data_IF_206893335873
#
_entry.id   IF_206893335873
#
_cell.length_a   1.000
_cell.length_b   1.000
_cell.length_c   1.000
_cell.angle_alpha   90.00
_cell.angle_beta   90.00
_cell.angle_gamma   90.00
#
_symmetry.space_group_name_H-M   'P 1'
#
loop_
_entity.id
_entity.type
_entity.pdbx_description
1 polymer ?
#
# COMPACT_ATOMS: atom_id res chain seq x y z
N UNK A 1 7.18 53.84 -5.36
CA UNK A 1 6.83 52.94 -4.32
C UNK A 1 5.55 52.44 -4.98
N UNK A 2 5.73 50.88 -5.29
CA UNK A 2 5.00 49.73 -5.79
C UNK A 2 5.05 48.53 -5.45
N UNK A 3 4.69 48.02 -3.93
CA UNK A 3 5.17 46.81 -3.05
C UNK A 3 3.84 46.06 -3.99
N UNK A 4 4.17 44.68 -4.58
CA UNK A 4 3.65 43.75 -4.91
C UNK A 4 3.48 42.45 -3.28
N UNK A 5 2.04 42.64 -3.41
CA UNK A 5 1.58 41.81 -2.73
C UNK A 5 2.02 40.02 -2.84
N UNK A 6 2.23 39.56 -1.35
CA UNK A 6 2.39 38.41 -1.17
C UNK A 6 1.04 37.67 -1.07
N UNK A 7 0.37 36.93 -2.04
CA UNK A 7 -0.79 35.76 -2.00
C UNK A 7 -0.27 34.37 -2.60
N UNK A 8 0.60 33.75 -1.54
CA UNK A 8 0.77 32.30 -1.65
C UNK A 8 0.65 31.84 -0.31
N UNK A 9 0.99 32.05 0.19
CA UNK A 9 0.94 31.33 1.84
C UNK A 9 0.16 30.71 2.36
N UNK A 10 -1.53 30.45 1.73
CA UNK A 10 -2.58 30.13 1.92
C UNK A 10 -2.73 28.86 1.22
N UNK A 11 -2.44 28.14 0.51
CA UNK A 11 -1.97 27.60 -0.23
C UNK A 11 -0.88 26.14 0.26
N UNK A 12 0.08 26.34 0.45
CA UNK A 12 1.05 25.61 1.22
C UNK A 12 0.95 25.42 2.30
N UNK A 13 -0.40 26.08 3.27
CA UNK A 13 -0.29 25.94 4.54
C UNK A 13 -1.47 24.67 4.36
N UNK A 14 -2.63 24.41 3.84
CA UNK A 14 -3.77 23.26 3.60
C UNK A 14 -2.66 21.90 2.43
N UNK A 15 -1.75 22.08 1.93
CA UNK A 15 -1.00 21.02 1.31
C UNK A 15 -0.07 20.21 2.57
N UNK A 16 0.36 20.84 3.92
CA UNK A 16 0.82 20.87 4.49
C UNK A 16 0.31 20.13 5.88
N UNK A 17 -0.41 20.30 5.99
CA UNK A 17 -1.56 20.18 7.02
C UNK A 17 -2.66 18.35 6.87
N UNK A 18 -2.67 18.51 5.43
CA UNK A 18 -3.13 17.16 4.70
C UNK A 18 -2.27 15.85 4.99
N UNK A 19 -0.84 15.96 5.15
CA UNK A 19 0.39 15.15 5.23
C UNK A 19 0.64 14.53 6.96
N UNK A 20 0.02 15.54 7.72
CA UNK A 20 -0.14 15.01 8.86
C UNK A 20 -0.85 14.31 9.94
N UNK A 21 -1.83 13.46 9.00
CA UNK A 21 -2.95 12.79 9.44
C UNK A 21 -2.54 11.19 8.96
N UNK A 22 -1.12 10.71 9.30
CA UNK A 22 -0.67 8.90 9.07
C UNK A 22 0.10 8.74 10.38
N UNK A 23 -0.39 7.77 11.27
CA UNK A 23 0.07 7.25 12.47
C UNK A 23 1.31 6.24 11.81
N UNK A 24 2.36 6.64 10.90
CA UNK A 24 3.18 5.68 10.09
C UNK A 24 4.65 6.18 10.34
N UNK A 25 5.70 4.97 11.13
CA UNK A 25 6.56 5.26 11.26
C UNK A 25 8.01 4.97 10.15
N UNK A 26 7.24 5.78 9.09
CA UNK A 26 8.35 5.74 8.00
C UNK A 26 8.92 6.81 8.24
N UNK A 27 10.13 6.92 6.75
CA UNK A 27 10.62 7.50 5.94
C UNK A 27 10.12 8.45 5.12
N UNK A 28 9.55 9.83 5.23
CA UNK A 28 9.42 10.30 3.94
C UNK A 28 10.32 10.07 2.42
N UNK A 29 9.29 9.84 1.44
CA UNK A 29 9.86 9.72 0.00
C UNK A 29 11.36 10.84 -0.45
N UNK A 30 10.85 11.95 -0.16
CA UNK A 30 11.46 13.03 -0.06
C UNK A 30 13.06 13.03 0.40
N UNK A 31 12.45 12.51 1.92
CA UNK A 31 14.09 11.78 2.43
C UNK A 31 14.88 11.20 1.91
N UNK A 32 14.31 9.85 1.43
CA UNK A 32 14.69 8.74 0.94
C UNK A 32 15.31 9.47 -0.58
N UNK A 33 14.64 9.95 -1.09
CA UNK A 33 15.49 10.40 -2.71
C UNK A 33 17.02 11.41 -2.35
N UNK A 34 16.54 12.36 -1.21
CA UNK A 34 17.77 13.28 -0.76
C UNK A 34 18.84 12.29 -0.23
N UNK A 35 18.66 11.41 0.93
CA UNK A 35 19.61 9.97 1.09
C UNK A 35 19.94 9.63 -0.34
N UNK A 36 19.60 9.02 -1.01
CA UNK A 36 20.33 8.29 -2.48
C UNK A 36 20.98 9.23 -2.73
N UNK A 37 20.64 10.87 -2.71
CA UNK A 37 21.88 11.72 -4.18
C UNK A 37 22.72 11.72 -3.08
N UNK A 38 22.51 11.90 -1.72
CA UNK A 38 24.01 11.63 -0.91
C UNK A 38 24.67 10.93 -0.70
N UNK A 39 24.14 9.75 -1.18
CA UNK A 39 24.99 8.45 -1.76
C UNK A 39 25.54 8.26 -2.49
N UNK A 40 25.32 8.49 -3.84
CA UNK A 40 25.83 9.21 -5.38
C UNK A 40 26.87 9.74 -5.54
N UNK A 41 26.21 11.03 -4.32
CA UNK A 41 27.68 11.78 -4.28
C UNK A 41 28.88 11.33 -3.50
N UNK A 42 28.79 10.12 -2.97
CA UNK A 42 30.20 9.68 -2.45
C UNK A 42 30.19 9.86 -0.71
N UNK A 43 29.00 10.68 0.01
CA UNK A 43 28.56 10.78 1.57
C UNK A 43 28.94 9.23 2.20
N UNK A 44 29.48 8.93 3.08
CA UNK A 44 29.53 7.65 3.92
C UNK A 44 27.66 7.93 4.93
N UNK A 45 27.45 6.64 4.70
CA UNK A 45 26.11 6.35 4.87
C UNK A 45 25.54 6.58 6.72
N UNK A 46 26.95 6.83 7.59
CA UNK A 46 26.43 7.79 8.91
C UNK A 46 26.70 8.89 9.10
N UNK A 47 27.18 9.09 8.10
CA UNK A 47 27.10 10.91 7.54
C UNK A 47 25.86 11.41 7.22
N UNK A 48 25.48 10.55 6.64
CA UNK A 48 24.15 10.61 6.08
C UNK A 48 22.46 10.31 7.12
N UNK A 49 23.11 9.47 7.91
CA UNK A 49 22.52 9.63 8.85
C UNK A 49 22.33 10.46 10.28
N UNK A 50 23.46 10.88 10.40
CA UNK A 50 23.47 12.71 11.13
C UNK A 50 23.09 13.63 10.66
N UNK A 51 23.13 14.00 9.12
CA UNK A 51 22.73 14.88 8.51
C UNK A 51 21.27 15.23 8.51
N UNK A 52 20.34 13.44 8.32
CA UNK A 52 19.46 13.57 8.21
C UNK A 52 18.35 13.21 9.82
N UNK A 53 19.10 13.42 10.68
CA UNK A 53 18.59 13.11 12.25
C UNK A 53 17.86 11.55 12.01
N UNK A 54 18.93 10.67 11.38
CA UNK A 54 17.60 9.08 11.21
C UNK A 54 18.91 7.94 11.85
N UNK A 55 18.41 7.15 11.98
CA UNK A 55 19.17 5.99 12.64
C UNK A 55 19.45 5.09 11.52
N UNK A 56 21.08 5.12 12.04
CA UNK A 56 22.05 4.31 11.08
C UNK A 56 21.29 3.26 9.64
N UNK A 57 20.69 2.50 10.57
CA UNK A 57 20.09 1.26 10.30
C UNK A 57 18.62 1.75 8.86
N UNK A 58 18.01 2.75 9.30
CA UNK A 58 17.39 3.20 7.97
C UNK A 58 17.73 3.18 6.59
N UNK A 59 19.23 3.83 6.65
CA UNK A 59 19.92 4.36 5.36
C UNK A 59 20.40 3.14 5.11
N UNK A 60 20.83 1.79 5.80
CA UNK A 60 21.67 1.26 5.53
C UNK A 60 20.54 0.24 4.34
N UNK A 61 18.89 0.22 5.40
CA UNK A 61 17.75 -0.90 4.72
C UNK A 61 17.65 0.02 3.52
N UNK A 62 17.41 1.09 2.69
CA UNK A 62 17.18 2.16 2.26
C UNK A 62 18.47 2.14 0.96
N UNK A 63 19.78 2.30 1.09
CA UNK A 63 20.43 1.74 0.19
C UNK A 63 20.79 0.66 -0.47
N UNK A 64 20.43 -0.49 0.63
CA UNK A 64 20.44 -1.63 0.06
C UNK A 64 18.62 -2.12 -1.18
N UNK A 65 17.84 -1.36 -0.54
CA UNK A 65 16.70 -1.32 -1.37
C UNK A 65 16.98 -0.91 -2.66
N UNK A 66 17.82 0.66 -2.70
CA UNK A 66 17.83 1.03 -4.04
C UNK A 66 18.58 0.11 -5.05
N UNK A 67 19.76 -0.27 -4.47
CA UNK A 67 21.00 -1.08 -5.05
C UNK A 67 20.06 -2.17 -5.86
N UNK A 68 19.51 -2.77 -5.03
CA UNK A 68 18.28 -3.85 -5.65
C UNK A 68 17.46 -3.25 -7.06
N UNK A 69 16.34 -2.18 -6.53
CA UNK A 69 15.32 -2.36 -7.38
C UNK A 69 15.61 -0.97 -8.11
N UNK A 70 16.48 -0.33 -8.29
CA UNK A 70 16.43 1.08 -8.37
C UNK A 70 15.74 2.47 -8.21
N UNK A 71 15.62 1.98 -7.00
CA UNK A 71 14.11 2.72 -6.73
C UNK A 71 14.18 3.09 -4.94
N UNK A 72 14.09 4.53 -4.73
CA UNK A 72 13.95 4.99 -3.44
C UNK A 72 12.69 4.80 -2.92
N UNK A 73 11.59 5.10 -3.58
CA UNK A 73 10.19 4.66 -3.38
C UNK A 73 9.69 3.63 -2.46
N UNK A 74 8.53 3.89 -1.85
CA UNK A 74 7.86 3.44 -0.75
C UNK A 74 6.94 2.11 -1.84
N UNK A 75 7.19 1.09 -1.81
CA UNK A 75 6.64 -0.07 -2.83
C UNK A 75 5.19 0.13 -1.62
N UNK A 76 4.31 0.09 -2.72
CA UNK A 76 2.82 -0.06 -1.75
C UNK A 76 2.98 -1.90 -1.62
N UNK A 77 2.46 -2.13 -0.43
CA UNK A 77 2.36 -3.57 0.06
C UNK A 77 1.68 -4.13 -0.63
N UNK A 78 1.87 -5.29 -1.10
CA UNK A 78 0.60 -6.24 -2.04
C UNK A 78 -0.55 -6.63 -0.89
N UNK A 79 -1.55 -6.35 -1.12
CA UNK A 79 -2.04 -6.85 -0.10
C UNK A 79 -2.30 -8.50 -0.07
N UNK A 80 -3.21 -9.13 0.99
CA UNK A 80 -3.39 -10.62 0.77
C UNK A 80 -3.84 -10.99 -0.68
N UNK A 81 -3.40 -11.63 -1.57
CA UNK A 81 -3.71 -12.22 -2.65
C UNK A 81 -5.51 -12.58 -2.69
N UNK A 82 -6.66 -11.81 -3.16
CA UNK A 82 -7.47 -12.79 -3.48
C UNK A 82 -7.62 -13.79 -3.32
N UNK A 83 -8.50 -15.10 -3.26
CA UNK A 83 -8.41 -16.38 -3.65
C UNK A 83 -9.31 -16.62 -4.38
N UNK A 84 -10.86 -15.58 -4.59
CA UNK A 84 -12.14 -15.79 -5.06
C UNK A 84 -11.79 -14.02 -6.60
N UNK A 85 -11.99 -14.68 -7.56
CA UNK A 85 -12.25 -13.65 -8.68
C UNK A 85 -13.34 -13.18 -8.60
N UNK A 86 -13.67 -12.20 -9.96
CA UNK A 86 -14.38 -11.32 -9.51
C UNK A 86 -15.59 -12.17 -10.16
N UNK A 87 -15.27 -13.31 -11.29
CA UNK A 87 -16.00 -13.64 -11.80
C UNK A 87 -17.03 -14.99 -11.02
N UNK A 88 -15.83 -15.20 -9.86
CA UNK A 88 -16.72 -16.30 -8.78
C UNK A 88 -17.71 -15.50 -7.87
N UNK A 89 -16.88 -14.23 -7.83
CA UNK A 89 -18.28 -13.25 -7.01
C UNK A 89 -19.36 -13.54 -7.61
N UNK A 90 -19.22 -12.86 -8.96
CA UNK A 90 -20.77 -12.58 -9.47
C UNK A 90 -21.68 -13.81 -9.77
N UNK A 91 -20.79 -15.47 -9.78
CA UNK A 91 -21.47 -16.61 -9.65
C UNK A 91 -21.96 -16.66 -8.71
N UNK A 92 -21.64 -16.61 -7.17
CA UNK A 92 -21.80 -16.67 -5.87
C UNK A 92 -22.91 -15.82 -5.76
N UNK A 93 -23.28 -14.54 -5.93
CA UNK A 93 -24.16 -13.42 -5.62
C UNK A 93 -25.67 -13.84 -6.71
N UNK A 94 -25.32 -14.55 -7.89
CA UNK A 94 -25.89 -15.42 -8.86
C UNK A 94 -27.06 -16.62 -8.10
N UNK A 95 -26.36 -17.41 -7.59
CA UNK A 95 -26.45 -18.73 -7.01
C UNK A 95 -27.00 -18.37 -5.74
N UNK A 96 -26.97 -17.35 -5.17
CA UNK A 96 -27.48 -17.22 -3.79
C UNK A 96 -28.77 -16.36 -3.95
N UNK A 97 -29.11 -15.08 -5.04
CA UNK A 97 -30.51 -15.21 -5.17
C UNK A 97 -31.25 -16.10 -6.01
N UNK A 98 -30.98 -16.85 -7.19
CA UNK A 98 -31.87 -18.05 -7.96
C UNK A 98 -31.39 -19.51 -6.61
N UNK A 99 -31.01 -19.53 -5.90
CA UNK A 99 -30.92 -20.93 -4.61
C UNK A 99 -31.04 -20.21 -3.56
N UNK A 100 -31.75 -19.86 -2.48
CA UNK A 100 -31.66 -19.44 -1.31
C UNK A 100 -31.66 -20.36 -0.20
N UNK A 101 -32.26 -21.69 -0.93
CA UNK A 101 -31.66 -22.83 -0.20
C UNK A 101 -30.09 -23.36 0.18
N UNK A 102 -29.47 -23.16 -0.56
CA UNK A 102 -27.91 -23.45 -0.81
C UNK A 102 -27.24 -22.76 0.31
N UNK A 103 -26.74 -24.03 1.56
CA UNK A 103 -25.82 -23.28 2.40
C UNK A 103 -24.22 -23.12 1.63
N UNK A 104 -23.58 -22.12 2.22
CA UNK A 104 -21.91 -21.47 1.87
C UNK A 104 -21.57 -22.82 1.95
N UNK A 105 -21.43 -23.79 2.99
CA UNK A 105 -20.48 -24.53 2.29
C UNK A 105 -20.82 -25.59 0.85
N UNK A 106 -21.89 -25.99 0.50
CA UNK A 106 -22.18 -26.42 -0.39
C UNK A 106 -22.04 -25.65 -1.85
N UNK A 107 -22.27 -24.21 -1.46
CA UNK A 107 -21.52 -22.91 -2.63
C UNK A 107 -19.71 -23.25 -2.59
N UNK A 108 -18.99 -22.90 -1.52
CA UNK A 108 -18.09 -23.54 -1.64
C UNK A 108 -17.57 -24.93 -2.13
N UNK A 109 -17.84 -25.74 -1.76
CA UNK A 109 -17.49 -27.48 -2.65
C UNK A 109 -17.99 -27.08 -4.64
N UNK A 110 -18.51 -26.62 -4.41
CA UNK A 110 -19.08 -26.38 -5.69
C UNK A 110 -18.30 -25.38 -6.60
N UNK A 111 -18.36 -24.41 -6.16
CA UNK A 111 -17.26 -23.14 -6.84
C UNK A 111 -15.78 -24.02 -6.79
N UNK A 112 -14.97 -24.61 -5.59
CA UNK A 112 -14.32 -25.20 -5.64
C UNK A 112 -13.83 -26.46 -6.56
N UNK A 113 -14.45 -27.13 -6.87
CA UNK A 113 -14.71 -28.22 -7.79
C UNK A 113 -14.74 -27.43 -9.82
N UNK A 114 -15.53 -26.37 -9.76
CA UNK A 114 -15.33 -25.85 -11.18
C UNK A 114 -14.72 -24.87 -10.79
N UNK A 115 -13.48 -24.37 -10.03
CA UNK A 115 -12.58 -23.72 -10.18
C UNK A 115 -11.21 -24.25 -9.95
N UNK A 116 -11.26 -25.23 -9.58
CA UNK A 116 -10.03 -26.16 -9.68
C UNK A 116 -8.97 -25.88 -8.37
N UNK A 117 -9.42 -25.18 -6.82
CA UNK A 117 -9.01 -24.36 -6.41
C UNK A 117 -9.25 -24.52 -4.91
N UNK A 118 -9.06 -24.67 -3.84
CA UNK A 118 -9.84 -25.01 -2.95
C UNK A 118 -10.27 -23.46 -2.05
N UNK A 119 -11.23 -23.59 -1.78
CA UNK A 119 -12.04 -22.03 -1.69
C UNK A 119 -13.46 -22.85 -0.24
N UNK A 120 -12.79 -22.08 0.83
CA UNK A 120 -13.50 -22.17 2.31
C UNK A 120 -14.41 -21.90 2.39
N UNK A 121 -15.66 -22.63 2.88
CA UNK A 121 -17.10 -21.83 3.51
C UNK A 121 -17.15 -20.59 4.20
N UNK A 122 -15.81 -20.13 4.72
CA UNK A 122 -15.58 -18.63 5.21
C UNK A 122 -15.17 -18.01 4.31
N UNK A 123 -15.00 -18.11 3.03
CA UNK A 123 -14.46 -17.30 1.98
C UNK A 123 -15.75 -16.74 1.56
N UNK A 124 -16.14 -17.87 1.30
CA UNK A 124 -17.75 -17.81 0.71
C UNK A 124 -18.94 -16.81 1.59
N UNK A 125 -19.03 -17.44 2.39
CA UNK A 125 -19.39 -16.74 3.87
C UNK A 125 -19.48 -15.08 4.16
N UNK A 126 -18.09 -14.73 3.43
CA UNK A 126 -17.71 -13.29 3.72
C UNK A 126 -18.36 -12.59 2.58
N UNK A 127 -18.25 -13.20 1.43
CA UNK A 127 -18.67 -12.72 -0.11
C UNK A 127 -20.27 -12.19 0.00
N UNK A 128 -20.72 -13.63 0.70
CA UNK A 128 -22.25 -13.48 0.71
C UNK A 128 -22.92 -12.12 1.73
N UNK A 129 -21.85 -11.63 2.85
CA UNK A 129 -22.00 -10.56 3.99
C UNK A 129 -21.77 -9.24 3.72
N UNK A 130 -20.71 -9.77 2.44
CA UNK A 130 -20.02 -8.08 2.06
C UNK A 130 -20.98 -7.52 0.98
N UNK A 131 -21.61 -7.88 0.38
CA UNK A 131 -22.70 -7.44 -0.99
C UNK A 131 -24.14 -7.52 -0.54
#
# INVERSE_FOLDING_TARGET
MLQFGSSDSSVESEIAKSESMSRRKHLHDEMRWKTVGMLHAGARQPAVARDLNVHRRVIHRLWNHYQRDQNASRRRGSGRRRIITTADNRYLLLCASRRRTLTARQLASQLSAAAGRPISRQTVSRRLHEG
#
